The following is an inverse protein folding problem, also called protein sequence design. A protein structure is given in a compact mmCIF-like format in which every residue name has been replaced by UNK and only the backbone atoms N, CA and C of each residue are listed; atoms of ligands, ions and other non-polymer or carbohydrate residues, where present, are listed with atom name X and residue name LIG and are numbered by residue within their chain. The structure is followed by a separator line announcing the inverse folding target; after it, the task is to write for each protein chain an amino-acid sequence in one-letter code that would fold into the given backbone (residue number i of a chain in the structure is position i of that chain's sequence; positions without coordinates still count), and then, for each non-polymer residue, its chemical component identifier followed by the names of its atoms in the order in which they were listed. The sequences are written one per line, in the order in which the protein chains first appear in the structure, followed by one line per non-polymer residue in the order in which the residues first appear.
data_IF_827475536976
#
_entry.id   IF_827475536976
#
_cell.length_a   1.000
_cell.length_b   1.000
_cell.length_c   1.000
_cell.angle_alpha   90.00
_cell.angle_beta   90.00
_cell.angle_gamma   90.00
#
_symmetry.space_group_name_H-M   'P 1'
#
loop_
_entity.id
_entity.type
_entity.pdbx_description
1 polymer ?
#
# COMPACT_ATOMS: atom_id res chain seq x y z
N UNK A 1 -28.66 21.03 52.03
CA UNK A 1 -27.08 21.30 52.28
C UNK A 1 -27.16 23.16 52.25
N UNK A 2 -26.52 23.67 52.71
CA UNK A 2 -26.78 25.81 52.64
C UNK A 2 -26.02 25.57 51.19
N UNK A 3 -27.17 26.68 50.93
CA UNK A 3 -27.26 27.01 49.47
C UNK A 3 -25.31 27.19 48.98
N UNK A 4 -24.77 28.37 49.97
CA UNK A 4 -23.05 27.51 49.71
C UNK A 4 -22.63 26.69 49.37
N UNK A 5 -23.30 25.15 49.55
CA UNK A 5 -22.39 24.60 48.80
C UNK A 5 -22.70 23.75 47.58
N UNK A 6 -24.08 24.11 47.49
CA UNK A 6 -24.47 23.73 46.29
C UNK A 6 -24.06 23.86 45.24
N UNK A 7 -23.71 25.40 45.09
CA UNK A 7 -23.40 26.41 44.30
C UNK A 7 -21.55 26.18 43.38
N UNK A 8 -20.87 25.74 44.48
CA UNK A 8 -19.64 25.13 43.98
C UNK A 8 -19.78 23.47 43.46
N UNK A 9 -20.58 22.53 44.10
CA UNK A 9 -20.88 21.49 43.29
C UNK A 9 -21.51 21.49 42.17
N UNK A 10 -22.60 22.31 41.89
CA UNK A 10 -23.26 22.26 40.36
C UNK A 10 -21.71 22.46 39.24
N UNK A 11 -20.92 23.84 39.72
CA UNK A 11 -20.36 24.42 38.90
C UNK A 11 -19.38 23.73 38.43
N UNK A 12 -19.06 22.45 39.76
CA UNK A 12 -18.20 21.15 39.68
C UNK A 12 -18.45 20.01 38.40
N UNK A 13 -19.79 20.03 38.74
CA UNK A 13 -20.91 18.90 38.24
C UNK A 13 -20.18 19.41 36.66
N UNK A 14 -20.86 20.47 36.15
CA UNK A 14 -21.08 21.29 35.03
C UNK A 14 -19.43 20.94 34.08
N UNK A 15 -18.15 21.07 34.55
CA UNK A 15 -16.84 21.20 34.47
C UNK A 15 -17.07 19.91 34.03
N UNK A 16 -17.34 18.93 34.62
CA UNK A 16 -16.97 17.07 34.54
C UNK A 16 -17.65 17.11 33.18
N UNK A 17 -18.88 17.28 33.00
CA UNK A 17 -19.49 16.84 31.62
C UNK A 17 -19.03 17.68 30.68
N UNK A 18 -18.49 18.70 30.66
CA UNK A 18 -18.37 19.47 29.69
C UNK A 18 -16.73 18.54 29.25
N UNK A 19 -15.69 18.66 30.27
CA UNK A 19 -14.49 17.90 30.16
C UNK A 19 -14.79 16.24 29.57
N UNK A 20 -15.36 15.63 29.74
CA UNK A 20 -15.95 14.26 29.40
C UNK A 20 -16.03 14.34 27.90
N UNK A 21 -17.10 15.18 27.87
CA UNK A 21 -17.71 15.63 25.88
C UNK A 21 -16.72 15.86 25.22
N UNK A 22 -15.53 16.98 25.57
CA UNK A 22 -14.67 17.49 24.81
C UNK A 22 -13.30 16.23 24.70
N UNK A 23 -13.19 15.76 25.70
CA UNK A 23 -12.39 14.75 25.47
C UNK A 23 -12.58 13.66 24.45
N UNK A 24 -14.17 13.24 24.65
CA UNK A 24 -14.92 12.67 23.21
C UNK A 24 -14.58 13.07 22.08
N UNK A 25 -15.03 14.08 21.74
CA UNK A 25 -15.07 14.97 21.02
C UNK A 25 -13.26 15.01 20.22
N UNK A 26 -12.22 14.90 20.92
CA UNK A 26 -11.08 15.34 20.37
C UNK A 26 -10.62 13.85 19.96
N UNK A 27 -10.27 13.19 20.87
CA UNK A 27 -10.36 11.45 20.61
C UNK A 27 -10.73 11.48 18.96
N UNK A 28 -12.21 10.95 19.10
CA UNK A 28 -12.34 10.68 17.26
C UNK A 28 -11.94 11.80 16.23
N UNK A 29 -11.96 13.36 16.86
CA UNK A 29 -11.17 14.15 15.70
C UNK A 29 -9.67 13.71 15.27
N UNK A 30 -9.38 13.44 16.04
CA UNK A 30 -7.76 12.82 16.31
C UNK A 30 -7.91 11.44 15.69
N UNK A 31 -8.49 10.65 15.64
CA UNK A 31 -8.74 9.28 15.06
C UNK A 31 -9.25 9.49 13.37
N UNK A 32 -10.08 10.08 13.41
CA UNK A 32 -10.54 10.54 11.58
C UNK A 32 -9.06 11.49 11.21
N UNK A 33 -8.61 12.30 11.84
CA UNK A 33 -7.69 12.77 11.07
C UNK A 33 -6.46 12.04 11.11
N UNK A 34 -5.96 10.85 11.75
CA UNK A 34 -4.78 10.42 11.04
C UNK A 34 -5.45 9.13 9.98
N UNK A 35 -6.75 8.57 10.18
CA UNK A 35 -7.70 7.56 8.99
C UNK A 35 -7.30 8.54 7.69
N UNK A 36 -7.81 9.73 7.43
CA UNK A 36 -7.31 10.64 6.74
C UNK A 36 -6.25 10.83 6.18
N UNK A 37 -5.28 11.18 6.88
CA UNK A 37 -3.51 11.20 6.31
C UNK A 37 -3.25 9.97 6.01
N UNK A 38 -3.88 8.90 6.84
CA UNK A 38 -3.56 7.39 6.03
C UNK A 38 -4.16 7.18 4.62
N UNK A 39 -5.13 7.88 4.28
CA UNK A 39 -5.85 7.60 3.29
C UNK A 39 -5.26 8.39 2.19
N UNK A 40 -4.79 9.49 2.53
CA UNK A 40 -4.17 10.53 1.94
C UNK A 40 -2.04 10.23 1.27
N UNK A 41 -2.14 9.24 2.22
CA UNK A 41 -0.85 8.69 2.25
C UNK A 41 -1.01 7.50 0.91
N UNK A 42 -2.04 6.53 1.13
CA UNK A 42 -2.74 5.44 -0.03
C UNK A 42 -2.04 6.14 -1.11
N UNK A 43 -2.63 7.04 -1.45
CA UNK A 43 -2.80 7.78 -2.94
C UNK A 43 -2.04 8.46 -3.50
N UNK A 44 -1.06 9.17 -2.36
CA UNK A 44 0.33 9.57 -2.70
C UNK A 44 1.55 8.90 -2.77
N UNK A 45 1.24 8.05 -2.41
CA UNK A 45 2.44 6.97 -1.80
C UNK A 45 2.48 6.41 -3.30
N UNK A 46 3.72 6.70 -4.31
CA UNK A 46 4.31 5.51 -5.22
C UNK A 46 4.80 4.48 -4.35
N UNK A 47 4.47 3.04 -4.11
CA UNK A 47 4.67 2.46 -3.69
C UNK A 47 5.56 2.17 -4.98
N UNK A 48 6.65 2.85 -5.93
CA UNK A 48 7.12 1.94 -6.53
C UNK A 48 7.90 0.58 -5.82
N UNK A 49 6.90 -0.64 -6.18
CA UNK A 49 7.20 -1.97 -6.19
C UNK A 49 8.86 -1.97 -6.88
N UNK A 50 9.50 -2.31 -5.71
CA UNK A 50 10.97 -1.80 -6.20
C UNK A 50 11.15 -3.23 -6.79
N UNK A 51 11.48 -2.32 -8.34
CA UNK A 51 11.22 -3.28 -9.62
C UNK A 51 12.66 -4.38 -9.27
N UNK A 52 12.94 -5.13 -8.56
CA UNK A 52 13.40 -6.40 -8.46
C UNK A 52 13.82 -7.02 -10.12
N UNK A 53 14.92 -6.68 -10.85
CA UNK A 53 15.56 -6.96 -11.35
C UNK A 53 15.57 -9.03 -11.37
N UNK A 54 14.31 -9.88 -10.96
CA UNK A 54 14.41 -11.08 -11.06
C UNK A 54 13.94 -11.27 -12.49
N UNK A 55 14.57 -12.42 -12.75
CA UNK A 55 14.77 -13.09 -13.72
C UNK A 55 13.10 -13.68 -13.86
N UNK A 56 12.14 -13.48 -14.59
CA UNK A 56 10.67 -13.76 -14.92
C UNK A 56 10.90 -14.63 -15.92
N UNK A 57 10.16 -16.29 -15.68
CA UNK A 57 9.85 -16.94 -17.15
C UNK A 57 8.76 -16.61 -18.15
N UNK A 58 8.98 -15.99 -19.13
CA UNK A 58 8.10 -15.43 -19.89
C UNK A 58 7.69 -16.37 -20.86
N UNK A 59 8.60 -17.09 -21.24
CA UNK A 59 8.38 -18.71 -22.37
C UNK A 59 9.09 -19.58 -22.05
N UNK A 60 9.19 -20.84 -23.48
CA UNK A 60 9.80 -21.88 -23.73
C UNK A 60 10.47 -21.62 -24.62
N UNK A 61 12.10 -22.13 -24.70
CA UNK A 61 12.56 -22.39 -25.91
C UNK A 61 12.92 -23.50 -26.20
N UNK A 62 12.30 -24.29 -27.58
CA UNK A 62 12.99 -25.36 -27.56
C UNK A 62 13.07 -25.94 -29.07
N UNK A 63 13.75 -27.22 -29.69
CA UNK A 63 13.90 -27.37 -31.19
C UNK A 63 12.73 -28.31 -31.40
N UNK A 64 12.18 -28.44 -32.58
CA UNK A 64 11.12 -29.06 -32.59
C UNK A 64 11.47 -29.57 -34.78
N UNK A 65 11.73 -30.57 -35.00
CA UNK A 65 11.15 -30.78 -36.18
C UNK A 65 12.74 -29.63 -37.12
N UNK A 66 13.57 -29.80 -36.39
CA UNK A 66 14.91 -29.26 -37.16
C UNK A 66 14.64 -27.68 -37.15
N UNK A 67 13.88 -26.95 -36.43
CA UNK A 67 13.06 -25.46 -36.13
C UNK A 67 13.27 -25.19 -34.86
N UNK A 68 14.04 -24.09 -34.45
CA UNK A 68 13.63 -23.26 -33.29
C UNK A 68 12.02 -22.85 -32.73
N UNK A 69 11.13 -23.36 -31.44
CA UNK A 69 10.08 -22.88 -31.92
C UNK A 69 9.71 -22.16 -29.99
N UNK A 70 9.41 -20.84 -29.82
CA UNK A 70 9.38 -20.26 -29.02
C UNK A 70 7.76 -19.99 -28.17
N UNK A 71 7.02 -20.85 -27.20
CA UNK A 71 6.08 -20.66 -26.33
C UNK A 71 6.19 -19.45 -25.48
N UNK A 72 5.12 -18.69 -25.69
CA UNK A 72 5.19 -17.37 -24.89
C UNK A 72 3.84 -18.03 -23.56
N UNK A 73 4.12 -17.70 -22.05
CA UNK A 73 3.40 -17.30 -21.33
C UNK A 73 2.56 -16.15 -21.08
N UNK A 74 3.43 -15.40 -21.34
CA UNK A 74 3.13 -13.62 -21.53
C UNK A 74 3.42 -13.45 -22.66
N UNK A 75 2.16 -12.66 -23.08
CA UNK A 75 1.76 -12.11 -25.03
C UNK A 75 2.91 -10.47 -24.61
N UNK A 76 3.31 -10.23 -23.35
CA UNK A 76 3.47 -8.78 -23.18
C UNK A 76 5.49 -9.05 -23.74
N UNK A 77 5.95 -9.79 -23.95
CA UNK A 77 6.96 -9.68 -24.41
C UNK A 77 7.31 -9.98 -26.04
N UNK A 78 6.06 -10.84 -26.80
CA UNK A 78 6.11 -10.72 -28.00
C UNK A 78 6.76 -9.98 -28.80
N UNK A 79 6.62 -8.35 -28.33
CA UNK A 79 7.06 -7.46 -28.71
C UNK A 79 8.53 -7.35 -29.14
N UNK A 80 9.12 -8.04 -27.92
CA UNK A 80 10.69 -7.82 -27.93
C UNK A 80 11.33 -8.76 -28.42
N UNK A 81 10.68 -9.86 -28.36
CA UNK A 81 11.06 -11.33 -29.46
C UNK A 81 11.16 -10.78 -30.90
N UNK A 82 9.75 -10.07 -31.70
CA UNK A 82 9.93 -9.80 -33.09
C UNK A 82 10.88 -9.14 -32.81
N UNK A 83 11.24 -8.04 -32.21
CA UNK A 83 12.65 -7.14 -32.30
C UNK A 83 13.43 -7.63 -32.57
N UNK A 84 13.76 -8.66 -32.10
CA UNK A 84 14.80 -9.66 -31.69
C UNK A 84 15.85 -8.85 -30.27
N UNK A 85 15.35 -8.37 -29.51
CA UNK A 85 15.72 -7.68 -28.18
C UNK A 85 15.93 -8.59 -27.57
N UNK A 86 16.85 -9.69 -27.14
CA UNK A 86 17.20 -10.69 -26.77
C UNK A 86 18.81 -10.93 -26.67
N UNK A 87 19.20 -11.64 -25.64
CA UNK A 87 20.40 -12.27 -25.35
C UNK A 87 20.75 -13.42 -25.18
N UNK A 88 21.56 -14.22 -25.15
CA UNK A 88 21.65 -15.91 -25.40
C UNK A 88 22.91 -16.36 -24.70
N UNK A 89 22.46 -16.67 -23.14
CA UNK A 89 23.87 -16.67 -22.11
C UNK A 89 23.26 -18.19 -22.13
N UNK A 90 24.96 -18.60 -22.24
CA UNK A 90 25.23 -20.58 -22.37
C UNK A 90 25.51 -20.68 -20.39
N UNK A 91 24.58 -21.42 -19.81
CA UNK A 91 24.68 -21.96 -18.39
C UNK A 91 25.36 -22.87 -18.50
N UNK A 92 26.54 -23.45 -18.93
CA UNK A 92 27.30 -24.52 -18.78
C UNK A 92 29.01 -23.56 -18.79
N UNK A 93 29.23 -22.46 -18.84
CA UNK A 93 30.38 -21.78 -19.05
C UNK A 93 30.55 -21.09 -17.73
N UNK A 94 29.95 -21.06 -16.59
CA UNK A 94 29.35 -20.59 -15.04
C UNK A 94 29.57 -21.28 -14.22
#
# INVERSE_FOLDING_TARGET
MSLDLLIPFAILLILVIYLIYTRNSFEKNIVSLYEKKFDEWKKHSTIDKEQTSHKELVGLIYKKDYKLSIELIDKSVESQLSRGKFEVTNLKDS
#
